data_IF_779288881885
#
_entry.id   IF_779288881885
#
_cell.length_a   1.000
_cell.length_b   1.000
_cell.length_c   1.000
_cell.angle_alpha   90.00
_cell.angle_beta   90.00
_cell.angle_gamma   90.00
#
_symmetry.space_group_name_H-M   'P 1'
#
loop_
_entity.id
_entity.type
_entity.pdbx_description
1 polymer ?
#
# COMPACT_ATOMS: atom_id res chain seq x y z
N UNK A 1 -18.10 -16.15 -9.92
CA UNK A 1 -16.92 -14.32 -9.68
C UNK A 1 -18.02 -14.00 -11.11
N UNK A 2 -18.28 -12.86 -10.79
CA UNK A 2 -18.50 -11.63 -11.66
C UNK A 2 -17.17 -10.86 -11.86
N UNK A 3 -17.18 -10.11 -12.92
CA UNK A 3 -16.42 -9.00 -13.01
C UNK A 3 -16.92 -8.15 -12.46
N UNK A 4 -16.10 -6.67 -11.93
CA UNK A 4 -16.46 -5.84 -11.26
C UNK A 4 -18.16 -5.60 -11.20
N UNK A 5 -18.94 -6.13 -10.00
CA UNK A 5 -20.47 -6.25 -10.20
C UNK A 5 -20.86 -4.62 -9.37
N UNK A 6 -22.15 -4.36 -9.21
CA UNK A 6 -22.70 -3.86 -8.73
C UNK A 6 -22.77 -3.59 -6.63
N UNK A 7 -21.94 -4.47 -6.45
CA UNK A 7 -21.59 -4.38 -4.95
C UNK A 7 -20.39 -3.89 -5.06
N UNK A 8 -20.08 -3.79 -5.83
CA UNK A 8 -17.73 -3.09 -5.54
C UNK A 8 -18.56 -1.69 -6.24
N UNK A 9 -19.42 -1.60 -7.02
CA UNK A 9 -19.71 -0.39 -7.80
C UNK A 9 -20.34 0.53 -6.32
N UNK A 10 -20.90 -0.35 -5.59
CA UNK A 10 -21.88 0.61 -4.11
C UNK A 10 -21.00 0.88 -2.73
N UNK A 11 -20.02 0.58 -3.21
CA UNK A 11 -18.44 1.21 -2.74
C UNK A 11 -18.38 2.73 -3.17
N UNK A 12 -18.37 3.78 -2.66
CA UNK A 12 -18.00 4.83 -3.05
C UNK A 12 -16.85 5.48 -4.19
N UNK A 13 -16.10 4.39 -4.85
CA UNK A 13 -15.25 4.45 -5.80
C UNK A 13 -15.69 4.84 -6.98
N UNK A 14 -15.44 5.32 -8.15
CA UNK A 14 -15.43 5.05 -9.31
C UNK A 14 -14.49 4.13 -9.80
N UNK A 15 -14.65 3.24 -9.91
CA UNK A 15 -13.52 2.01 -10.19
C UNK A 15 -12.70 2.19 -11.70
N UNK A 16 -13.35 2.93 -13.20
CA UNK A 16 -12.78 3.58 -14.58
C UNK A 16 -11.62 4.34 -13.91
N UNK A 17 -12.21 5.52 -12.77
CA UNK A 17 -11.46 6.76 -12.58
C UNK A 17 -10.48 5.99 -11.76
N UNK A 18 -10.49 5.35 -10.64
CA UNK A 18 -9.52 4.54 -9.69
C UNK A 18 -8.36 3.71 -10.74
N UNK A 19 -8.80 2.94 -11.60
CA UNK A 19 -7.55 2.40 -12.52
C UNK A 19 -7.29 3.63 -13.87
N UNK A 20 -7.46 4.57 -13.89
CA UNK A 20 -6.73 5.40 -14.75
C UNK A 20 -5.28 5.76 -14.44
N UNK A 21 -5.16 5.49 -12.69
CA UNK A 21 -3.98 5.96 -12.24
C UNK A 21 -3.02 4.36 -11.78
N UNK A 22 -2.27 4.15 -12.09
CA UNK A 22 -1.55 3.15 -11.57
C UNK A 22 -1.63 2.99 -9.58
N UNK A 23 -1.41 1.92 -8.86
CA UNK A 23 -1.30 2.36 -7.48
C UNK A 23 -2.05 2.68 -6.72
N UNK A 24 -3.39 3.16 -6.63
CA UNK A 24 -4.47 3.18 -5.77
C UNK A 24 -4.57 1.97 -5.02
N UNK A 25 -4.68 2.66 -3.53
CA UNK A 25 -5.10 1.66 -2.46
C UNK A 25 -6.12 2.37 -1.90
N UNK A 26 -7.35 1.56 -1.74
CA UNK A 26 -8.07 1.90 -0.82
C UNK A 26 -9.09 1.01 -0.18
N UNK A 27 -9.76 1.30 0.50
CA UNK A 27 -11.09 0.43 1.42
C UNK A 27 -12.31 0.39 1.68
N UNK A 28 -12.88 -0.69 1.27
CA UNK A 28 -14.22 -0.31 1.20
C UNK A 28 -14.65 -1.05 2.71
N UNK A 29 -16.31 -0.50 3.18
CA UNK A 29 -16.90 -0.73 4.51
C UNK A 29 -18.24 -1.18 4.17
N UNK A 30 -18.77 -2.08 4.52
CA UNK A 30 -19.77 -2.74 4.02
C UNK A 30 -20.03 -3.24 2.68
N UNK A 31 -20.76 -4.10 2.05
CA UNK A 31 -20.81 -4.80 0.50
C UNK A 31 -21.42 -6.14 1.33
N UNK A 32 -20.94 -7.37 0.25
CA UNK A 32 -21.32 -8.38 0.42
C UNK A 32 -20.50 -9.70 0.34
N UNK A 33 -19.16 -8.83 0.22
CA UNK A 33 -17.73 -9.87 0.32
C UNK A 33 -17.45 -9.39 1.69
N UNK A 34 -17.48 -10.63 2.59
CA UNK A 34 -16.91 -10.83 3.66
C UNK A 34 -15.89 -9.57 4.18
N UNK A 35 -14.28 -9.77 5.27
CA UNK A 35 -13.42 -9.28 5.20
C UNK A 35 -12.26 -10.22 4.58
N UNK A 36 -11.82 -9.15 3.69
CA UNK A 36 -10.97 -9.75 2.99
C UNK A 36 -9.33 -8.74 2.09
N UNK A 37 -9.16 -9.27 1.14
CA UNK A 37 -8.21 -8.30 0.23
C UNK A 37 -8.60 -8.71 -1.94
N UNK A 38 -9.09 -7.35 -2.18
CA UNK A 38 -9.19 -7.51 -3.79
C UNK A 38 -8.41 -6.51 -4.16
N UNK A 39 -8.05 -7.45 -5.80
CA UNK A 39 -7.46 -6.72 -6.36
C UNK A 39 -7.64 -6.61 -7.78
N UNK A 40 -7.86 -5.13 -8.22
CA UNK A 40 -8.41 -4.47 -9.54
C UNK A 40 -7.42 -4.42 -10.53
N UNK A 41 -7.33 -5.61 -11.83
CA UNK A 41 -6.53 -5.41 -12.70
C UNK A 41 -7.33 -5.53 -13.64
N UNK A 42 -6.14 -4.30 -14.94
CA UNK A 42 -6.87 -4.84 -16.70
C UNK A 42 -5.84 -5.03 -16.86
N UNK A 43 -5.64 -6.22 -18.26
CA UNK A 43 -4.74 -6.61 -19.13
C UNK A 43 -4.83 -5.78 -19.91
N UNK A 44 -3.44 -5.38 -20.53
CA UNK A 44 -3.41 -4.28 -21.54
C UNK A 44 -4.02 -4.90 -22.81
N UNK A 45 -3.60 -6.33 -23.17
CA UNK A 45 -4.06 -7.32 -24.61
C UNK A 45 -5.26 -8.23 -24.00
N UNK A 46 -6.34 -7.20 -23.01
CA UNK A 46 -8.08 -8.00 -23.12
C UNK A 46 -7.68 -8.88 -24.07
N UNK A 47 -8.71 -8.93 -25.42
CA UNK A 47 -8.77 -9.98 -26.37
C UNK A 47 -7.93 -10.82 -26.45
N UNK A 48 -7.03 -10.75 -26.06
CA UNK A 48 -6.00 -12.33 -25.97
C UNK A 48 -6.30 -12.95 -24.90
N UNK A 49 -6.74 -12.14 -24.12
CA UNK A 49 -7.15 -13.03 -22.44
C UNK A 49 -9.14 -13.25 -22.51
N UNK A 50 -9.79 -12.28 -23.03
CA UNK A 50 -11.31 -12.90 -22.93
C UNK A 50 -11.76 -14.45 -23.03
N UNK A 51 -11.09 -15.03 -23.83
CA UNK A 51 -11.19 -16.13 -23.77
C UNK A 51 -11.18 -17.74 -22.15
N UNK A 52 -10.02 -16.83 -21.75
CA UNK A 52 -9.74 -17.55 -20.54
C UNK A 52 -10.70 -16.83 -19.39
N UNK A 53 -10.56 -15.75 -19.05
CA UNK A 53 -11.08 -15.05 -18.28
C UNK A 53 -12.23 -15.38 -18.43
N UNK A 54 -13.10 -15.90 -19.83
CA UNK A 54 -14.73 -16.15 -19.77
C UNK A 54 -14.71 -17.07 -19.31
N UNK A 55 -13.68 -18.46 -19.70
CA UNK A 55 -13.50 -19.73 -19.07
C UNK A 55 -14.13 -19.51 -17.78
N UNK A 56 -12.95 -18.68 -17.02
CA UNK A 56 -12.97 -19.19 -15.46
C UNK A 56 -14.48 -17.94 -15.00
N UNK A 57 -14.87 -17.55 -15.89
CA UNK A 57 -16.45 -16.66 -15.20
C UNK A 57 -16.30 -15.39 -14.78
N UNK A 58 -14.70 -14.78 -15.18
CA UNK A 58 -14.49 -13.50 -14.62
C UNK A 58 -15.10 -12.34 -15.07
N UNK A 59 -16.17 -12.42 -15.96
CA UNK A 59 -16.57 -11.55 -16.24
C UNK A 59 -15.99 -11.11 -17.96
N UNK A 60 -17.29 -10.49 -18.46
CA UNK A 60 -16.49 -9.99 -20.24
C UNK A 60 -15.48 -8.76 -20.33
N UNK A 61 -14.90 -8.44 -18.92
CA UNK A 61 -13.90 -7.37 -18.93
C UNK A 61 -13.77 -5.90 -19.22
N UNK A 62 -12.85 -5.14 -19.60
CA UNK A 62 -11.66 -5.52 -19.45
C UNK A 62 -11.21 -5.58 -18.21
N UNK A 63 -11.85 -5.05 -17.00
CA UNK A 63 -11.62 -5.21 -15.59
C UNK A 63 -11.89 -6.47 -14.94
N UNK A 64 -11.12 -6.68 -14.08
CA UNK A 64 -10.84 -8.16 -13.46
C UNK A 64 -10.67 -7.62 -12.02
N UNK A 65 -11.69 -8.78 -11.12
CA UNK A 65 -11.66 -8.25 -9.39
C UNK A 65 -11.37 -9.64 -8.92
N UNK A 66 -10.04 -9.36 -8.55
CA UNK A 66 -9.36 -11.07 -7.81
C UNK A 66 -9.44 -10.43 -6.52
N UNK A 67 -10.12 -11.24 -5.33
CA UNK A 67 -10.75 -11.59 -4.22
C UNK A 67 -10.29 -12.41 -3.49
N UNK A 68 -9.29 -12.61 -2.64
CA UNK A 68 -9.14 -13.46 -1.36
C UNK A 68 -10.00 -13.06 0.02
N UNK A 69 -10.84 -14.01 0.65
CA UNK A 69 -12.08 -13.48 1.72
C UNK A 69 -11.03 -13.85 2.93
N UNK A 70 -9.88 -13.43 2.90
CA UNK A 70 -9.22 -12.69 4.46
C UNK A 70 -7.87 -12.41 3.79
N UNK A 71 -7.38 -11.99 4.64
CA UNK A 71 -5.94 -11.20 4.79
C UNK A 71 -4.96 -11.20 6.20
N UNK A 72 -4.89 -13.06 6.46
CA UNK A 72 -4.04 -13.88 7.55
C UNK A 72 -3.00 -13.77 7.06
N UNK A 73 -1.90 -12.84 7.34
CA UNK A 73 -0.51 -12.83 7.12
C UNK A 73 -0.15 -14.08 7.61
N UNK A 74 -0.22 -14.28 8.62
CA UNK A 74 0.43 -15.49 9.82
C UNK A 74 -0.16 -17.01 8.97
N UNK A 75 -1.14 -16.99 7.86
CA UNK A 75 -1.63 -18.50 7.46
C UNK A 75 -0.85 -18.34 5.92
N UNK A 76 0.24 -16.97 5.66
CA UNK A 76 0.75 -17.51 4.30
C UNK A 76 2.45 -17.42 4.70
N UNK A 77 2.58 -16.88 5.96
CA UNK A 77 4.09 -17.07 6.24
C UNK A 77 4.57 -17.82 5.69
N UNK A 78 3.90 -19.73 6.23
CA UNK A 78 4.67 -20.79 6.00
C UNK A 78 4.90 -21.08 4.28
N UNK A 79 4.23 -20.71 3.61
CA UNK A 79 3.66 -20.92 2.29
C UNK A 79 5.06 -20.24 1.73
N UNK A 80 5.34 -18.97 2.11
CA UNK A 80 6.17 -17.67 1.63
C UNK A 80 8.00 -18.35 2.08
N UNK A 81 7.78 -19.09 3.17
CA UNK A 81 9.15 -19.54 4.07
C UNK A 81 9.60 -21.34 3.11
N UNK A 82 8.42 -21.84 2.74
CA UNK A 82 8.41 -23.02 2.13
C UNK A 82 8.81 -22.89 0.57
N UNK A 83 8.43 -21.57 -0.05
CA UNK A 83 8.94 -20.89 -1.08
C UNK A 83 10.51 -20.78 -1.39
N UNK A 84 11.01 -20.12 -0.08
CA UNK A 84 12.12 -18.99 -0.33
C UNK A 84 13.14 -20.90 -0.47
N UNK A 85 12.79 -21.40 0.65
CA UNK A 85 13.87 -22.49 0.91
C UNK A 85 13.45 -23.58 -0.05
N UNK A 86 12.49 -24.53 -1.24
CA UNK A 86 12.81 -25.08 -1.74
C UNK A 86 13.00 -24.63 -3.31
N UNK A 87 12.74 -23.42 -3.63
CA UNK A 87 12.78 -23.00 -4.64
C UNK A 87 14.16 -21.91 -4.70
N UNK A 88 14.40 -21.63 -3.92
CA UNK A 88 15.69 -20.52 -3.39
C UNK A 88 15.22 -19.23 -3.85
N UNK A 89 14.17 -18.82 -4.18
CA UNK A 89 14.03 -17.79 -4.62
C UNK A 89 12.63 -16.86 -3.86
N UNK A 90 13.41 -15.20 -3.75
CA UNK A 90 12.56 -14.55 -2.76
C UNK A 90 11.41 -14.54 -3.46
N UNK A 91 10.13 -14.35 -2.67
CA UNK A 91 8.62 -14.17 -3.27
C UNK A 91 8.18 -12.91 -3.98
N UNK A 92 9.14 -12.06 -3.74
CA UNK A 92 9.07 -10.50 -4.46
C UNK A 92 10.75 -10.42 -4.56
N UNK A 93 11.08 -10.70 -6.11
CA UNK A 93 12.24 -9.51 -6.31
C UNK A 93 11.77 -8.50 -7.08
N UNK A 94 12.12 -7.12 -6.53
CA UNK A 94 11.27 -6.19 -7.06
C UNK A 94 12.02 -5.21 -8.20
N UNK A 95 12.19 -6.10 -9.69
CA UNK A 95 12.91 -5.50 -10.34
C UNK A 95 12.16 -3.95 -11.07
N UNK A 96 11.24 -3.70 -10.50
CA UNK A 96 9.89 -2.75 -10.91
C UNK A 96 10.72 -1.31 -10.55
N UNK A 97 10.67 -0.31 -11.32
CA UNK A 97 10.39 0.77 -10.49
C UNK A 97 9.64 1.51 -9.18
N UNK A 98 10.17 2.29 -7.97
CA UNK A 98 9.45 2.82 -6.88
C UNK A 98 8.38 3.74 -7.69
N UNK A 99 7.35 3.47 -7.57
CA UNK A 99 6.21 4.05 -8.22
C UNK A 99 5.28 4.49 -7.15
N UNK A 100 4.94 3.98 -6.25
CA UNK A 100 4.41 4.59 -4.57
C UNK A 100 4.88 4.59 -3.84
N UNK A 101 4.47 5.31 -2.65
CA UNK A 101 4.95 5.57 -0.82
C UNK A 101 3.89 5.64 -0.48
N UNK A 102 4.28 5.19 1.14
CA UNK A 102 3.08 5.76 2.04
C UNK A 102 3.98 6.70 3.12
N UNK A 103 3.25 7.95 2.62
CA UNK A 103 3.60 8.63 3.62
C UNK A 103 3.16 9.00 5.06
N UNK A 104 3.57 9.85 6.44
CA UNK A 104 3.23 9.78 7.05
C UNK A 104 2.51 11.13 7.70
N UNK A 105 1.28 10.99 7.66
CA UNK A 105 0.47 12.45 8.03
C UNK A 105 0.13 12.78 9.68
N UNK A 106 0.54 13.48 10.16
CA UNK A 106 0.36 13.88 11.77
C UNK A 106 -1.65 13.67 11.98
N UNK A 107 -1.76 12.96 12.99
CA UNK A 107 -3.27 13.06 13.68
C UNK A 107 -3.40 14.22 14.59
N UNK A 108 -1.97 15.00 15.18
CA UNK A 108 -2.36 15.90 15.79
C UNK A 108 -1.63 16.52 15.61
N UNK A 109 -1.66 18.14 16.17
CA UNK A 109 -0.45 19.49 16.33
C UNK A 109 0.45 18.43 16.90
N UNK A 110 1.93 18.05 16.28
CA UNK A 110 3.21 17.87 16.43
C UNK A 110 4.36 18.90 17.01
N UNK A 111 4.55 19.15 18.20
CA UNK A 111 5.43 19.92 18.69
C UNK A 111 6.50 19.48 18.30
N UNK A 112 7.69 20.70 18.11
CA UNK A 112 9.51 19.94 18.19
C UNK A 112 9.48 19.48 19.40
N UNK A 113 10.79 18.02 19.10
CA UNK A 113 11.66 17.54 20.14
C UNK A 113 10.40 16.05 20.80
N UNK A 114 9.42 16.01 19.95
CA UNK A 114 8.50 15.06 20.18
C UNK A 114 8.67 13.49 19.26
N UNK A 115 8.99 12.56 20.23
CA UNK A 115 8.58 11.15 19.54
C UNK A 115 7.90 10.51 18.79
N UNK A 116 7.77 9.89 18.16
CA UNK A 116 6.50 9.81 17.17
C UNK A 116 6.77 8.22 17.87
N UNK A 117 5.12 7.90 17.61
CA UNK A 117 4.69 6.56 18.24
C UNK A 117 4.58 5.16 17.51
N UNK A 118 5.15 5.31 16.56
CA UNK A 118 4.94 4.20 15.68
C UNK A 118 3.83 4.09 14.50
N UNK A 119 4.10 3.19 13.96
CA UNK A 119 2.71 2.45 13.16
C UNK A 119 1.24 2.19 13.54
N UNK A 120 0.08 2.58 13.87
CA UNK A 120 -0.94 2.26 14.08
C UNK A 120 -1.23 3.28 15.82
N UNK A 121 -0.08 4.06 16.00
CA UNK A 121 -0.11 4.58 17.10
C UNK A 121 -1.14 6.32 16.78
N UNK A 122 -0.57 7.21 18.37
CA UNK A 122 -1.16 8.61 17.92
C UNK A 122 -0.57 9.61 17.19
N UNK A 123 0.58 9.39 16.91
CA UNK A 123 1.37 10.56 16.11
C UNK A 123 0.96 10.62 14.75
N UNK A 124 0.58 9.55 14.11
CA UNK A 124 0.90 9.68 12.71
C UNK A 124 -0.40 8.46 11.42
N UNK A 125 -0.36 9.03 10.87
CA UNK A 125 -1.42 7.69 9.95
C UNK A 125 -0.35 7.48 8.78
N UNK A 126 -1.01 6.23 7.61
CA UNK A 126 -0.36 6.30 6.61
C UNK A 126 -1.06 7.26 5.59
N UNK A 127 -0.23 7.43 4.68
CA UNK A 127 -1.72 8.16 3.08
C UNK A 127 -0.42 7.96 1.91
N UNK A 128 -1.26 6.89 0.67
CA UNK A 128 -0.57 6.51 -0.05
C UNK A 128 -0.43 7.28 -1.39
N UNK A 129 0.77 8.06 -1.70
CA UNK A 129 1.08 8.48 -3.04
C UNK A 129 1.73 8.28 -4.17
N UNK A 130 1.73 9.18 -4.98
CA UNK A 130 3.16 8.82 -6.02
C UNK A 130 4.58 8.53 -5.58
N UNK A 131 5.82 7.66 -6.00
CA UNK A 131 6.63 8.15 -5.07
C UNK A 131 7.52 9.54 -5.37
N UNK A 132 6.89 10.27 -6.36
CA UNK A 132 7.15 11.54 -7.05
C UNK A 132 7.02 12.67 -5.95
N UNK A 133 5.08 12.52 -5.72
CA UNK A 133 4.49 13.20 -4.72
C UNK A 133 4.83 13.37 -3.15
N UNK A 134 5.39 12.06 -2.91
CA UNK A 134 5.58 11.40 -1.59
C UNK A 134 7.22 11.99 -1.33
N UNK A 135 8.08 12.62 -2.50
CA UNK A 135 9.32 13.03 -2.22
C UNK A 135 9.62 14.16 -0.82
N UNK A 136 10.59 13.82 -0.06
CA UNK A 136 10.77 14.93 0.75
C UNK A 136 9.75 14.46 2.29
N UNK A 137 8.72 13.92 2.02
CA UNK A 137 8.10 13.31 3.08
C UNK A 137 8.61 12.27 4.34
N UNK A 138 7.56 12.24 5.23
CA UNK A 138 8.42 10.78 5.99
C UNK A 138 7.47 9.67 5.72
N UNK A 139 8.52 8.31 5.38
CA UNK A 139 8.12 7.53 5.30
C UNK A 139 6.87 6.80 6.47
N UNK A 140 5.81 6.44 6.02
CA UNK A 140 5.40 5.74 7.31
C UNK A 140 5.93 5.04 7.71
N UNK A 141 6.84 3.73 7.42
CA UNK A 141 7.67 3.05 7.74
C UNK A 141 8.66 3.35 9.07
N UNK A 142 9.10 4.35 8.90
CA UNK A 142 10.30 5.37 9.61
C UNK A 142 9.92 6.10 10.89
N UNK A 143 8.40 6.21 11.01
CA UNK A 143 7.29 6.90 12.17
C UNK A 143 8.46 6.29 13.56
N UNK A 144 8.44 5.60 13.58
CA UNK A 144 8.26 5.18 15.46
C UNK A 144 10.45 4.97 15.91
N UNK A 145 11.05 5.71 14.44
CA UNK A 145 11.97 6.00 14.59
C UNK A 145 12.74 7.33 14.49
N UNK A 146 11.19 8.28 14.50
CA UNK A 146 11.51 9.63 14.32
C UNK A 146 11.36 10.53 15.48
N UNK A 147 11.93 11.44 15.85
CA UNK A 147 11.77 12.63 16.58
C UNK A 147 11.82 13.69 15.58
N UNK A 148 10.11 14.53 15.80
CA UNK A 148 10.30 15.92 15.17
C UNK A 148 11.25 16.81 15.63
N UNK A 149 11.74 18.03 14.85
CA UNK A 149 12.62 19.41 14.90
C UNK A 149 11.97 20.53 14.67
N UNK A 150 10.74 20.56 14.21
CA UNK A 150 9.72 21.30 14.39
C UNK A 150 8.73 21.10 14.50
N UNK A 151 7.63 22.22 14.62
CA UNK A 151 6.15 22.21 14.41
C UNK A 151 5.49 21.40 13.24
N UNK A 152 4.68 20.31 13.29
CA UNK A 152 4.11 19.85 11.98
C UNK A 152 2.70 19.93 12.30
N UNK A 153 1.85 21.14 11.75
CA UNK A 153 0.01 20.87 11.98
C UNK A 153 -0.52 19.43 11.75
N UNK A 154 -1.50 19.17 12.34
CA UNK A 154 -2.35 17.57 12.29
C UNK A 154 -2.84 18.08 10.67
N UNK A 155 -3.42 16.70 10.27
CA UNK A 155 -4.03 16.58 8.85
C UNK A 155 -2.49 17.08 7.94
N UNK A 156 -1.43 17.28 8.19
CA UNK A 156 -0.20 17.44 7.17
C UNK A 156 0.61 16.14 7.15
N UNK A 157 1.50 16.56 5.65
CA UNK A 157 2.47 15.11 5.59
C UNK A 157 3.55 15.99 6.67
N UNK A 158 4.24 14.96 7.04
CA UNK A 158 5.11 15.06 7.92
C UNK A 158 6.54 15.00 6.86
N UNK A 159 7.28 16.73 6.85
CA UNK A 159 8.45 16.40 6.16
C UNK A 159 9.34 15.98 6.63
N UNK A 160 10.43 15.34 6.27
CA UNK A 160 11.35 14.51 6.52
C UNK A 160 12.50 15.35 6.75
N UNK A 161 12.20 16.42 6.44
CA UNK A 161 13.42 17.73 7.23
C UNK A 161 13.04 18.45 8.05
N UNK A 162 11.77 17.87 9.08
CA UNK A 162 11.41 18.40 10.11
C UNK A 162 11.11 17.07 10.78
N UNK A 163 12.37 16.57 10.99
CA UNK A 163 12.37 14.56 12.06
C UNK A 163 14.14 14.36 11.51
N UNK A 164 14.20 14.25 12.94
CA UNK A 164 15.60 13.53 13.36
C UNK A 164 15.12 11.91 12.98
N UNK A 165 16.13 11.05 12.42
CA UNK A 165 15.83 10.03 12.20
C UNK A 165 16.77 9.18 13.29
N UNK A 166 16.53 8.17 14.05
CA UNK A 166 17.61 7.04 14.77
C UNK A 166 18.33 6.19 13.76
N UNK A 167 19.52 6.93 13.50
CA UNK A 167 20.90 6.04 12.66
C UNK A 167 21.08 5.41 13.21
N UNK A 168 21.12 4.52 14.40
CA UNK A 168 21.42 3.62 14.75
C UNK A 168 20.94 2.03 14.79
N UNK A 169 19.55 2.25 13.95
CA UNK A 169 18.57 1.22 13.63
C UNK A 169 18.79 0.60 12.38
N UNK A 170 18.78 -0.64 12.13
CA UNK A 170 19.20 -1.15 10.08
C UNK A 170 17.64 -0.85 9.33
N UNK A 171 17.21 -0.28 9.66
CA UNK A 171 15.74 0.07 8.85
C UNK A 171 16.20 1.62 8.30
N UNK A 172 16.95 2.29 9.34
CA UNK A 172 17.00 3.69 8.63
C UNK A 172 18.13 3.78 7.88
N UNK A 173 19.21 2.51 8.35
CA UNK A 173 20.43 2.65 7.85
C UNK A 173 20.03 2.24 6.29
N UNK A 174 19.10 0.88 6.31
CA UNK A 174 18.86 0.35 5.17
C UNK A 174 18.04 1.18 3.93
N UNK A 175 17.29 2.36 4.54
CA UNK A 175 16.58 3.23 3.71
C UNK A 175 17.31 4.17 3.23
N UNK A 176 18.21 4.67 3.99
CA UNK A 176 19.45 5.88 3.58
C UNK A 176 19.80 5.05 2.56
N UNK A 177 20.32 3.72 2.88
CA UNK A 177 21.51 3.70 0.90
C UNK A 177 20.52 3.05 0.15
N UNK A 178 19.28 3.11 0.29
CA UNK A 178 18.05 2.78 -0.57
C UNK A 178 18.13 4.29 -1.92
N UNK A 179 18.19 5.07 -0.93
CA UNK A 179 18.04 6.72 -1.40
C UNK A 179 19.03 7.75 -1.82
N UNK A 180 20.71 6.94 -1.08
CA UNK A 180 21.28 7.63 -1.87
C UNK A 180 22.14 7.76 -3.05
#
# INVERSE_FOLDING_TARGET
MHGIDSTVANASVDIPAALSAPGRVDFTLGGDFGAGVGIIGRHPNHELHEQAMGFYKMGPGPDYFFFRPYHLVHLEVPLTLAELLVDSEPLATIDAPHVAEVVAIAKKDLEAGETLDGIGGFSAYGHIDTAEGASGFLPVGLVEYATTTSAVAKDSPIPLAAVTLDESTTVVTQWRKMHS
#
